data_IF_601871603234
#
_entry.id   IF_601871603234
#
_cell.length_a   1.000
_cell.length_b   1.000
_cell.length_c   1.000
_cell.angle_alpha   90.00
_cell.angle_beta   90.00
_cell.angle_gamma   90.00
#
_symmetry.space_group_name_H-M   'P 1'
#
loop_
_entity.id
_entity.type
_entity.pdbx_description
1 polymer ?
#
# COMPACT_ATOMS: atom_id res chain seq x y z
N UNK A 1 -1.00 16.51 19.34
CA UNK A 1 -0.19 17.38 18.79
C UNK A 1 1.14 16.69 17.92
N UNK A 2 1.20 16.57 16.68
CA UNK A 2 2.24 15.78 16.02
C UNK A 2 3.50 15.96 16.67
N UNK A 3 3.62 14.93 17.17
CA UNK A 3 5.38 14.46 17.44
C UNK A 3 6.75 15.10 16.76
N UNK A 4 7.62 15.85 16.88
CA UNK A 4 8.14 16.37 15.99
C UNK A 4 9.51 15.13 15.72
N UNK A 5 9.34 14.34 14.68
CA UNK A 5 9.89 13.59 14.55
C UNK A 5 11.59 13.46 15.21
N UNK A 6 11.96 12.14 15.37
CA UNK A 6 13.94 12.27 15.76
C UNK A 6 14.32 12.16 14.83
N UNK A 7 15.99 12.48 14.91
CA UNK A 7 16.39 12.69 14.33
C UNK A 7 16.97 11.59 13.36
N UNK A 8 16.54 10.41 14.48
CA UNK A 8 16.79 8.99 13.51
C UNK A 8 15.68 7.98 12.67
N UNK A 9 14.04 8.89 12.66
CA UNK A 9 13.33 8.86 12.04
C UNK A 9 13.45 9.22 10.63
N UNK A 10 14.11 11.13 10.81
CA UNK A 10 13.99 11.44 9.61
C UNK A 10 15.19 10.86 8.78
N UNK A 11 15.95 10.25 9.20
CA UNK A 11 17.03 9.95 8.78
C UNK A 11 16.84 8.31 7.77
N UNK A 12 16.12 7.46 8.52
CA UNK A 12 15.50 6.23 8.20
C UNK A 12 14.33 6.67 6.84
N UNK A 13 13.66 8.00 7.29
CA UNK A 13 12.77 8.53 6.13
C UNK A 13 13.44 8.96 4.59
N UNK A 14 14.85 9.70 4.82
CA UNK A 14 15.45 9.33 4.01
C UNK A 14 16.26 9.12 3.35
N UNK A 15 16.25 7.79 4.13
CA UNK A 15 17.29 6.70 3.31
C UNK A 15 15.74 5.98 2.53
N UNK A 16 15.19 5.53 2.89
CA UNK A 16 13.65 5.10 2.39
C UNK A 16 13.55 5.46 1.16
N UNK A 17 13.32 6.70 1.04
CA UNK A 17 13.09 7.93 -0.40
C UNK A 17 14.31 8.16 -1.05
N UNK A 18 14.97 7.47 -0.71
CA UNK A 18 16.93 7.74 -1.81
C UNK A 18 16.22 6.29 -2.49
N UNK A 19 16.75 5.41 -1.61
CA UNK A 19 16.19 3.51 -2.19
C UNK A 19 15.84 3.59 -3.13
N UNK A 20 14.52 4.05 -2.42
CA UNK A 20 12.87 3.85 -2.81
C UNK A 20 12.64 4.43 -4.66
N UNK A 21 13.25 5.48 -4.06
CA UNK A 21 13.14 6.02 -5.95
C UNK A 21 14.11 5.69 -6.83
N UNK A 22 15.36 5.29 -6.17
CA UNK A 22 15.76 4.67 -6.85
C UNK A 22 15.59 3.28 -7.54
N UNK A 23 14.97 2.83 -6.82
CA UNK A 23 14.38 1.29 -7.32
C UNK A 23 13.15 1.53 -7.87
N UNK A 24 12.71 2.58 -8.04
CA UNK A 24 11.18 3.09 -8.88
C UNK A 24 11.89 3.13 -9.78
N UNK A 25 12.87 4.40 -10.52
CA UNK A 25 13.89 4.32 -11.21
C UNK A 25 14.12 3.61 -12.03
N UNK A 26 14.63 2.62 -11.57
CA UNK A 26 15.45 1.59 -12.03
C UNK A 26 13.97 0.86 -12.41
N UNK A 27 12.61 0.09 -11.88
CA UNK A 27 11.82 -0.59 -12.61
C UNK A 27 11.20 -0.18 -13.55
N UNK A 28 11.31 1.26 -13.82
CA UNK A 28 11.10 2.15 -15.49
C UNK A 28 11.62 1.72 -16.03
N UNK A 29 12.89 2.48 -15.97
CA UNK A 29 14.20 2.93 -16.73
C UNK A 29 14.76 1.20 -17.32
N UNK A 30 14.71 0.28 -16.89
CA UNK A 30 15.37 -0.53 -17.31
C UNK A 30 14.13 -1.84 -17.58
N UNK A 31 13.34 -1.64 -17.24
CA UNK A 31 12.45 -2.92 -17.50
C UNK A 31 11.17 -2.43 -18.52
N UNK A 32 10.38 -1.79 -17.58
CA UNK A 32 9.01 -1.24 -18.05
C UNK A 32 8.91 -0.29 -19.49
N UNK A 33 9.60 1.19 -19.33
CA UNK A 33 9.61 1.83 -20.39
C UNK A 33 10.25 1.19 -22.02
N UNK A 34 11.59 0.31 -21.42
CA UNK A 34 12.32 0.16 -22.97
C UNK A 34 11.28 -1.21 -23.63
N UNK A 35 10.38 -2.09 -23.06
CA UNK A 35 9.48 -2.87 -23.02
C UNK A 35 8.14 -2.42 -23.72
N UNK A 36 8.08 -0.75 -23.86
CA UNK A 36 6.37 -0.47 -23.84
C UNK A 36 5.40 -0.62 -22.88
N UNK A 37 5.90 -1.26 -21.92
CA UNK A 37 4.96 -1.49 -21.11
C UNK A 37 4.34 0.18 -19.97
N UNK A 38 3.27 -0.11 -19.48
CA UNK A 38 3.08 1.33 -19.05
C UNK A 38 1.90 0.63 -18.02
N UNK A 39 2.53 0.46 -16.52
CA UNK A 39 1.85 0.00 -15.54
C UNK A 39 0.36 0.73 -14.83
N UNK A 40 0.04 1.95 -15.96
CA UNK A 40 -1.12 2.54 -15.65
C UNK A 40 -0.20 3.98 -15.15
N UNK A 41 -0.41 5.05 -14.01
CA UNK A 41 -0.17 5.71 -13.33
C UNK A 41 -0.90 7.03 -14.14
N UNK A 42 -0.03 8.22 -13.60
CA UNK A 42 -0.34 9.82 -14.51
C UNK A 42 0.46 9.81 -15.50
N UNK A 43 1.03 9.02 -15.76
CA UNK A 43 2.15 9.02 -16.98
C UNK A 43 1.05 8.05 -18.21
N UNK A 44 0.72 7.07 -17.53
CA UNK A 44 -0.20 6.24 -18.67
C UNK A 44 -1.37 6.80 -19.18
N UNK A 45 -2.00 7.77 -18.13
CA UNK A 45 -3.04 8.41 -18.40
C UNK A 45 -2.55 9.73 -19.19
N UNK A 46 -1.57 10.33 -19.29
CA UNK A 46 -0.86 11.02 -19.77
C UNK A 46 -0.72 10.95 -21.38
N UNK A 47 -0.42 9.73 -21.66
CA UNK A 47 -0.06 9.06 -22.79
C UNK A 47 -1.52 9.01 -23.74
N UNK A 48 -2.18 8.31 -22.67
CA UNK A 48 -3.93 7.87 -23.24
C UNK A 48 -4.44 9.45 -23.97
N UNK A 49 -4.25 10.07 -23.16
CA UNK A 49 -4.39 11.70 -23.31
C UNK A 49 -4.09 12.53 -24.22
N UNK A 50 -2.70 12.63 -24.58
CA UNK A 50 -1.62 13.17 -25.75
C UNK A 50 -2.45 12.38 -27.29
N UNK A 51 -2.61 11.14 -26.94
CA UNK A 51 -2.82 10.32 -28.27
C UNK A 51 -4.57 11.11 -28.74
N UNK A 52 -5.32 10.99 -27.45
CA UNK A 52 -6.82 11.18 -28.11
C UNK A 52 -6.90 12.90 -28.40
N UNK A 53 -6.01 13.73 -27.53
CA UNK A 53 -5.96 15.19 -28.19
C UNK A 53 -4.93 15.09 -29.59
N UNK A 54 -4.33 14.50 -30.04
CA UNK A 54 -3.24 14.61 -31.39
C UNK A 54 -4.91 14.04 -32.56
N UNK A 55 -5.55 12.99 -31.99
CA UNK A 55 -6.24 12.52 -32.90
C UNK A 55 -7.84 13.15 -33.08
N UNK A 56 -8.42 13.68 -31.97
CA UNK A 56 -9.35 14.48 -32.24
C UNK A 56 -9.54 16.16 -32.38
N UNK A 57 -7.93 16.34 -31.82
CA UNK A 57 -8.16 17.78 -31.96
C UNK A 57 -6.83 18.55 -32.87
N UNK A 58 -5.78 17.42 -33.24
CA UNK A 58 -4.54 17.90 -33.39
C UNK A 58 -3.64 18.44 -32.92
N UNK A 59 -3.92 17.99 -32.05
CA UNK A 59 -2.87 19.36 -30.75
C UNK A 59 -1.66 18.62 -30.22
N UNK A 60 -0.80 18.77 -30.89
CA UNK A 60 0.55 18.13 -29.78
C UNK A 60 1.39 18.41 -28.32
N UNK A 61 0.31 18.13 -27.71
CA UNK A 61 0.48 18.35 -26.30
C UNK A 61 1.77 17.31 -26.02
N UNK A 62 2.71 18.24 -25.44
CA UNK A 62 3.67 17.29 -24.33
C UNK A 62 3.31 16.33 -23.23
N UNK A 63 3.68 15.20 -23.03
CA UNK A 63 3.53 14.25 -22.35
C UNK A 63 3.41 15.11 -20.40
N UNK A 64 5.32 15.53 -20.67
CA UNK A 64 5.29 16.06 -19.18
C UNK A 64 4.62 17.11 -18.87
N UNK A 65 4.00 18.07 -19.78
CA UNK A 65 2.73 18.66 -19.67
C UNK A 65 1.62 18.36 -19.07
N UNK A 66 0.94 17.63 -19.65
CA UNK A 66 -0.08 16.21 -18.89
C UNK A 66 -0.33 15.79 -18.08
N UNK A 67 0.90 15.25 -17.85
CA UNK A 67 1.50 14.55 -16.49
C UNK A 67 1.60 15.49 -15.20
N UNK A 68 1.75 16.48 -15.51
CA UNK A 68 2.22 17.91 -14.43
C UNK A 68 0.88 18.21 -14.31
N UNK A 69 0.07 18.47 -15.38
CA UNK A 69 -1.47 19.04 -14.89
C UNK A 69 -2.36 17.96 -13.89
N UNK A 70 -2.12 17.16 -14.02
CA UNK A 70 -3.06 15.85 -13.36
C UNK A 70 -1.82 15.37 -11.81
N UNK A 71 -0.84 15.93 -11.82
CA UNK A 71 0.08 15.62 -10.49
C UNK A 71 -0.12 16.57 -9.59
N UNK A 72 -0.32 17.87 -10.40
CA UNK A 72 -0.43 19.58 -9.45
C UNK A 72 -1.68 19.05 -8.17
N UNK A 73 -2.83 18.64 -8.84
CA UNK A 73 -3.89 18.19 -8.32
C UNK A 73 -3.99 16.92 -7.21
N UNK A 74 -2.81 16.34 -7.32
CA UNK A 74 -2.68 15.08 -6.86
C UNK A 74 -2.00 15.42 -5.54
N UNK A 75 -0.63 16.20 -5.67
CA UNK A 75 0.05 16.51 -4.75
C UNK A 75 -0.64 17.70 -3.84
N UNK A 76 -1.94 18.30 -4.27
CA UNK A 76 -2.20 19.42 -3.74
C UNK A 76 -3.21 18.70 -2.72
N UNK A 77 -3.53 17.64 -3.03
CA UNK A 77 -4.96 16.55 -2.35
C UNK A 77 -3.45 15.72 -1.15
N UNK A 78 -3.19 15.52 -1.85
CA UNK A 78 -1.45 14.62 -0.88
C UNK A 78 -1.07 15.87 0.36
N UNK A 79 -0.86 16.79 0.34
CA UNK A 79 -0.49 17.65 1.13
C UNK A 79 -1.44 18.13 2.03
N UNK A 80 -2.63 18.33 1.45
CA UNK A 80 -3.54 18.77 2.32
C UNK A 80 -4.04 17.46 3.30
N UNK A 81 -4.18 15.58 2.98
CA UNK A 81 -4.07 14.80 3.77
C UNK A 81 -3.33 14.38 4.17
N UNK A 82 -1.89 14.38 4.00
CA UNK A 82 -0.94 13.85 4.14
C UNK A 82 -0.48 14.46 5.36
N UNK A 83 -0.07 16.26 5.10
CA UNK A 83 0.56 17.00 6.07
C UNK A 83 1.75 17.38 5.10
N UNK A 84 1.93 19.06 6.09
CA UNK A 84 3.01 19.29 5.28
C UNK A 84 4.35 19.08 4.79
N UNK A 85 4.67 18.07 5.94
CA UNK A 85 5.80 17.31 6.07
C UNK A 85 5.99 16.30 5.02
N UNK A 86 4.71 15.88 4.66
CA UNK A 86 4.45 14.60 3.45
C UNK A 86 4.68 14.76 2.33
N UNK A 87 4.17 16.43 2.05
CA UNK A 87 4.29 17.05 0.77
C UNK A 87 6.06 17.62 0.76
N UNK A 88 6.13 18.26 1.59
CA UNK A 88 8.24 18.08 0.95
C UNK A 88 8.54 17.19 0.97
N UNK A 89 8.49 16.20 1.40
CA UNK A 89 9.11 14.62 1.17
C UNK A 89 8.77 13.80 -0.37
N UNK A 90 7.77 14.16 -0.62
CA UNK A 90 6.62 13.86 -2.06
C UNK A 90 7.36 15.19 -2.99
N UNK A 91 7.23 16.14 -3.30
CA UNK A 91 8.84 16.75 -3.80
C UNK A 91 10.03 16.56 -3.71
N UNK A 92 10.79 16.19 -2.89
CA UNK A 92 12.12 15.55 -3.14
C UNK A 92 12.28 14.12 -3.66
N UNK A 93 10.84 13.18 -3.21
CA UNK A 93 10.90 12.13 -3.79
C UNK A 93 10.58 12.16 -5.38
N UNK A 94 9.76 12.83 -6.12
CA UNK A 94 9.79 13.27 -7.22
C UNK A 94 11.18 13.52 -8.61
N UNK A 95 11.59 14.74 -7.41
CA UNK A 95 12.64 15.00 -8.34
C UNK A 95 13.72 13.76 -8.40
N UNK A 96 13.69 13.10 -7.09
CA UNK A 96 15.09 11.90 -7.03
C UNK A 96 14.75 10.68 -8.50
N UNK A 97 13.06 10.47 -8.04
CA UNK A 97 12.69 9.69 -9.27
C UNK A 97 13.07 10.31 -10.60
N UNK A 98 12.72 11.21 -10.39
CA UNK A 98 13.13 12.06 -11.82
C UNK A 98 14.55 11.92 -12.51
N UNK A 99 15.68 12.47 -11.60
CA UNK A 99 17.04 12.05 -11.36
C UNK A 99 17.56 11.14 -11.67
N UNK A 100 17.50 10.18 -11.14
CA UNK A 100 17.67 8.79 -10.96
C UNK A 100 17.06 8.09 -12.67
N UNK A 101 15.71 8.52 -13.36
CA UNK A 101 15.53 7.82 -14.34
C UNK A 101 16.25 8.78 -15.62
N UNK A 102 16.78 9.31 -15.42
CA UNK A 102 17.27 10.27 -16.43
C UNK A 102 18.96 9.68 -16.08
N UNK A 103 19.23 9.65 -15.10
CA UNK A 103 20.92 8.92 -15.13
C UNK A 103 21.06 7.34 -15.79
N UNK A 104 19.83 6.70 -15.27
CA UNK A 104 19.85 5.30 -15.57
C UNK A 104 19.66 4.81 -16.67
N UNK A 105 18.88 6.09 -17.79
CA UNK A 105 18.00 5.92 -19.02
C UNK A 105 19.64 6.44 -19.82
N UNK A 106 20.39 7.21 -19.70
CA UNK A 106 21.52 7.63 -19.94
C UNK A 106 22.63 6.09 -20.00
N UNK A 107 22.64 5.89 -18.70
CA UNK A 107 23.74 4.99 -18.71
C UNK A 107 23.28 3.61 -19.90
N UNK A 108 22.17 3.17 -19.66
CA UNK A 108 21.32 2.12 -20.28
C UNK A 108 21.20 1.87 -21.57
N UNK A 109 21.28 3.16 -22.09
CA UNK A 109 21.20 3.43 -23.74
C UNK A 109 19.71 3.56 -24.18
N UNK A 110 18.71 3.58 -23.58
CA UNK A 110 17.35 3.12 -23.84
C UNK A 110 16.90 1.88 -24.46
N UNK A 111 17.94 0.64 -23.43
CA UNK A 111 17.91 -0.74 -23.97
C UNK A 111 16.81 -1.76 -23.15
N UNK A 112 16.09 -2.34 -22.94
CA UNK A 112 15.54 -3.25 -21.53
C UNK A 112 16.96 -4.04 -21.39
N UNK A 113 16.89 -4.65 -19.81
CA UNK A 113 18.10 -5.40 -19.36
C UNK A 113 17.40 -6.28 -19.34
N UNK A 114 16.60 -7.00 -19.82
CA UNK A 114 15.85 -8.24 -21.05
C UNK A 114 15.08 -8.30 -21.65
N UNK A 115 15.16 -8.88 -22.69
CA UNK A 115 14.13 -8.43 -24.09
C UNK A 115 12.86 -9.60 -23.96
N UNK A 116 12.33 -10.33 -23.01
CA UNK A 116 11.09 -10.88 -22.69
C UNK A 116 10.26 -10.13 -22.28
N UNK A 117 9.08 -9.63 -22.72
CA UNK A 117 8.65 -8.33 -22.09
C UNK A 117 7.22 -9.04 -20.48
N UNK A 118 7.26 -10.28 -20.95
CA UNK A 118 7.09 -11.02 -19.63
C UNK A 118 7.98 -10.83 -17.91
N UNK A 119 8.91 -10.84 -18.30
CA UNK A 119 9.86 -10.79 -17.26
C UNK A 119 10.37 -9.39 -17.03
N UNK A 120 10.41 -8.54 -18.41
CA UNK A 120 9.83 -7.13 -18.06
C UNK A 120 8.89 -6.66 -16.97
N UNK A 121 7.78 -7.71 -17.09
CA UNK A 121 6.51 -6.86 -16.55
C UNK A 121 6.60 -7.49 -14.93
N UNK A 122 6.93 -8.53 -14.70
CA UNK A 122 7.33 -9.14 -13.62
C UNK A 122 8.26 -8.47 -12.56
N UNK A 123 9.68 -8.51 -13.24
CA UNK A 123 10.25 -7.82 -12.64
C UNK A 123 10.32 -6.23 -11.63
N UNK A 124 9.92 -5.75 -13.26
CA UNK A 124 9.89 -4.63 -13.19
C UNK A 124 8.41 -3.92 -12.33
N UNK A 125 7.37 -4.49 -12.44
CA UNK A 125 6.35 -4.37 -11.04
C UNK A 125 6.52 -4.73 -9.88
N UNK A 126 7.57 -5.76 -9.73
CA UNK A 126 8.29 -5.97 -8.42
C UNK A 126 9.05 -5.00 -7.64
N UNK A 127 9.76 -4.66 -8.80
CA UNK A 127 10.55 -3.47 -8.24
C UNK A 127 9.54 -2.42 -7.76
N UNK A 128 8.61 -1.72 -8.63
CA UNK A 128 8.09 -0.58 -8.48
C UNK A 128 7.05 -1.36 -6.95
N UNK A 129 6.55 -1.90 -7.33
CA UNK A 129 5.99 -2.80 -5.94
C UNK A 129 6.45 -2.10 -4.38
N UNK A 130 7.67 -2.66 -4.41
CA UNK A 130 8.47 -2.92 -3.17
C UNK A 130 9.35 -1.54 -3.24
N UNK A 131 9.45 -0.42 -4.34
CA UNK A 131 10.35 1.07 -4.42
C UNK A 131 8.73 1.66 -3.90
N UNK A 132 7.64 1.62 -4.14
CA UNK A 132 6.58 2.50 -3.56
C UNK A 132 5.81 2.21 -1.82
N UNK A 133 6.38 1.04 -1.86
CA UNK A 133 5.85 0.35 -0.19
C UNK A 133 7.18 1.53 0.63
N UNK A 134 8.40 1.31 0.20
CA UNK A 134 9.60 2.15 1.19
C UNK A 134 9.25 3.57 1.11
N UNK A 135 9.02 4.13 0.10
CA UNK A 135 8.46 5.68 -0.04
C UNK A 135 7.16 5.60 0.57
N UNK A 136 5.83 4.67 0.93
CA UNK A 136 4.87 4.75 1.48
C UNK A 136 5.39 4.90 3.20
N UNK A 137 6.60 4.48 3.43
CA UNK A 137 6.50 3.96 4.90
C UNK A 137 7.49 5.49 5.47
N UNK A 138 8.56 5.65 4.44
CA UNK A 138 8.49 6.97 5.07
C UNK A 138 7.26 8.40 5.03
N UNK A 139 6.33 7.66 4.95
CA UNK A 139 5.35 9.00 4.75
C UNK A 139 5.31 9.72 4.03
N UNK A 140 5.54 9.48 2.03
CA UNK A 140 6.08 10.06 1.40
C UNK A 140 4.93 9.82 -0.21
N UNK A 141 5.09 10.23 -1.08
CA UNK A 141 4.19 9.88 -2.09
C UNK A 141 4.94 9.91 -3.60
N UNK A 142 4.61 9.37 -4.48
CA UNK A 142 5.30 9.78 -5.94
C UNK A 142 4.88 11.10 -7.12
N UNK A 143 3.61 10.69 -5.93
CA UNK A 143 2.36 12.82 -6.96
C UNK A 143 1.57 11.88 -7.61
N UNK A 144 1.47 10.74 -8.12
CA UNK A 144 1.09 9.79 -9.00
C UNK A 144 -0.37 9.39 -8.76
N UNK A 145 -1.24 7.94 -9.21
CA UNK A 145 -2.64 7.47 -9.04
C UNK A 145 -2.22 6.88 -7.82
N UNK A 146 -0.73 7.03 -7.35
CA UNK A 146 -0.68 6.02 -6.31
C UNK A 146 -1.10 6.70 -5.02
N UNK A 147 -0.78 8.19 -4.94
CA UNK A 147 -1.22 9.00 -3.87
C UNK A 147 -2.74 9.20 -4.21
N UNK A 148 -3.39 8.63 -4.92
CA UNK A 148 -5.24 9.00 -4.93
C UNK A 148 -5.36 7.60 -3.99
N UNK A 149 -4.72 6.17 -4.31
CA UNK A 149 -5.10 4.78 -4.04
C UNK A 149 -4.36 4.98 -2.83
N UNK A 150 -3.84 5.83 -1.79
CA UNK A 150 -3.21 5.96 -0.75
C UNK A 150 -4.28 7.10 -0.35
N UNK A 151 -5.25 7.94 -0.44
CA UNK A 151 -5.58 8.67 0.15
C UNK A 151 -7.44 8.10 0.01
N UNK A 152 -7.68 6.90 -1.38
CA UNK A 152 -8.60 6.19 -1.54
C UNK A 152 -8.71 5.27 -0.21
N UNK A 153 -7.43 5.16 0.18
CA UNK A 153 -7.61 3.28 0.79
C UNK A 153 -7.75 3.88 2.50
N UNK A 154 -7.42 5.56 2.60
CA UNK A 154 -7.46 6.00 4.34
C UNK A 154 -9.29 6.01 4.52
N UNK A 155 -10.26 6.33 3.25
CA UNK A 155 -11.39 7.04 3.29
C UNK A 155 -12.53 5.62 3.36
N UNK A 156 -12.03 4.41 2.41
CA UNK A 156 -12.94 3.42 2.02
C UNK A 156 -12.23 2.37 3.16
N UNK A 157 -11.25 2.32 3.56
CA UNK A 157 -10.63 1.33 4.37
C UNK A 157 -10.34 0.17 3.97
N UNK A 158 -9.85 0.30 2.68
CA UNK A 158 -9.20 -1.07 1.46
C UNK A 158 -7.72 -0.77 1.64
N UNK A 159 -7.60 -2.21 1.26
CA UNK A 159 -5.79 -2.53 0.50
C UNK A 159 -5.79 -1.32 0.06
N UNK A 160 -4.48 -0.47 -0.51
CA UNK A 160 -3.86 -0.07 -1.10
C UNK A 160 -3.28 -0.29 -2.39
N UNK A 161 -2.87 -0.93 -2.62
CA UNK A 161 -2.82 -2.40 -3.87
C UNK A 161 -3.54 -2.70 -4.48
N UNK A 162 -5.15 -2.92 -3.97
CA UNK A 162 -6.52 -3.31 -4.39
C UNK A 162 -6.77 -2.24 -5.13
N UNK A 163 -6.36 -0.77 -4.86
CA UNK A 163 -6.91 0.50 -5.15
C UNK A 163 -6.23 1.07 -6.30
N UNK A 164 -4.83 0.85 -6.17
CA UNK A 164 -3.91 0.35 -7.59
C UNK A 164 -4.22 -0.03 -8.66
N UNK A 165 -4.43 -1.18 -8.03
CA UNK A 165 -4.76 -2.41 -9.39
C UNK A 165 -5.96 -1.99 -9.96
N UNK A 166 -7.25 -1.14 -9.54
CA UNK A 166 -8.59 -0.36 -9.91
C UNK A 166 -8.07 0.22 -10.77
N UNK A 167 -7.79 1.35 -10.12
CA UNK A 167 -7.19 2.54 -10.93
C UNK A 167 -6.45 2.69 -12.20
N UNK A 168 -5.15 2.04 -11.65
CA UNK A 168 -4.01 1.40 -13.09
C UNK A 168 -4.77 0.43 -14.02
N UNK A 169 -5.65 -0.51 -13.74
CA UNK A 169 -6.34 -1.59 -14.52
C UNK A 169 -7.35 -0.39 -15.79
N UNK A 170 -8.22 0.41 -15.11
CA UNK A 170 -8.56 1.61 -15.61
C UNK A 170 -8.47 2.53 -16.82
N UNK A 171 -7.15 2.68 -16.41
CA UNK A 171 -5.88 3.82 -17.59
C UNK A 171 -5.50 2.69 -18.48
N UNK A 172 -5.27 1.81 -17.88
CA UNK A 172 -4.91 0.73 -19.25
C UNK A 172 -6.18 0.52 -20.38
N UNK A 173 -7.44 0.05 -19.57
CA UNK A 173 -8.52 -0.32 -20.49
C UNK A 173 -8.34 0.72 -21.54
N UNK A 174 -8.61 2.07 -21.34
CA UNK A 174 -8.58 3.50 -21.56
C UNK A 174 -7.63 3.36 -23.02
N UNK A 175 -5.96 3.06 -22.47
CA UNK A 175 -5.06 2.85 -23.28
C UNK A 175 -5.69 2.00 -24.27
N UNK A 176 -6.10 0.40 -24.38
CA UNK A 176 -6.55 -0.13 -25.24
C UNK A 176 -7.14 0.27 -26.18
N UNK A 177 -8.46 0.76 -25.44
CA UNK A 177 -9.32 1.45 -26.88
C UNK A 177 -8.86 2.32 -27.53
N UNK A 178 -7.67 3.15 -26.83
CA UNK A 178 -6.80 4.08 -27.85
C UNK A 178 -5.96 3.44 -28.70
N UNK A 179 -5.27 2.65 -28.39
CA UNK A 179 -4.31 2.21 -29.10
C UNK A 179 -4.22 0.93 -30.04
N UNK A 180 -5.59 0.15 -29.26
CA UNK A 180 -5.92 -1.22 -30.23
C UNK A 180 -5.21 -2.29 -30.17
N UNK A 181 -3.92 -2.26 -29.52
CA UNK A 181 -2.78 -3.23 -29.69
C UNK A 181 -3.38 -3.58 -28.03
N UNK A 182 -3.42 -5.36 -28.23
CA UNK A 182 -3.35 -6.15 -27.17
C UNK A 182 -2.44 -6.41 -26.28
N UNK A 183 -1.09 -6.14 -26.62
CA UNK A 183 0.00 -6.68 -26.37
C UNK A 183 0.39 -6.00 -24.76
N UNK A 184 0.49 -4.61 -25.38
CA UNK A 184 0.34 -3.60 -24.37
C UNK A 184 -0.16 -3.72 -22.68
N UNK A 185 -1.37 -3.35 -23.01
CA UNK A 185 -2.14 -3.62 -21.92
C UNK A 185 -1.96 -4.98 -21.33
N UNK A 186 -1.96 -6.32 -22.02
CA UNK A 186 -1.93 -7.44 -21.10
C UNK A 186 -0.66 -7.67 -20.43
N UNK A 187 0.82 -7.16 -20.66
CA UNK A 187 1.85 -7.07 -20.03
C UNK A 187 1.41 -6.05 -19.15
N UNK A 188 0.98 -4.51 -19.00
CA UNK A 188 0.52 -3.82 -18.21
C UNK A 188 0.45 -4.63 -17.09
N UNK A 189 -1.38 -4.86 -17.19
CA UNK A 189 -2.14 -5.62 -16.16
C UNK A 189 -1.03 -6.66 -15.78
N UNK A 190 -0.03 -7.46 -15.86
CA UNK A 190 0.67 -8.43 -15.28
C UNK A 190 1.53 -7.81 -14.35
N UNK A 191 2.37 -6.64 -14.94
CA UNK A 191 3.00 -5.54 -14.17
C UNK A 191 2.24 -5.01 -12.74
N UNK A 192 1.20 -4.72 -13.37
CA UNK A 192 0.29 -3.88 -11.92
C UNK A 192 -0.35 -4.83 -11.12
N UNK A 193 -0.64 -6.20 -11.76
CA UNK A 193 -0.96 -7.28 -10.57
C UNK A 193 -0.01 -7.66 -9.28
N UNK A 194 1.56 -8.13 -10.25
CA UNK A 194 2.26 -8.44 -9.54
C UNK A 194 2.84 -6.51 -8.48
N UNK A 195 3.06 -5.63 -9.33
CA UNK A 195 2.82 -4.26 -8.13
C UNK A 195 1.94 -4.30 -7.16
N UNK A 196 0.67 -4.35 -7.25
CA UNK A 196 -0.38 -4.26 -6.24
C UNK A 196 -0.13 -5.19 -5.55
N UNK A 197 0.33 -6.61 -5.68
CA UNK A 197 0.20 -7.12 -4.31
C UNK A 197 2.02 -7.39 -3.73
N UNK A 198 2.57 -7.05 -4.25
CA UNK A 198 4.16 -6.34 -3.56
C UNK A 198 3.74 -5.44 -2.53
N UNK A 199 3.10 -4.61 -3.23
CA UNK A 199 2.57 -3.42 -1.89
C UNK A 199 1.61 -3.98 -0.43
N UNK A 200 0.51 -4.18 -1.18
CA UNK A 200 -0.40 -5.25 -0.10
C UNK A 200 0.24 -5.85 0.38
N UNK A 201 1.77 -6.85 0.05
CA UNK A 201 2.18 -7.92 1.32
C UNK A 201 2.72 -7.18 1.89
N UNK A 202 3.40 -6.01 1.67
CA UNK A 202 4.76 -5.36 2.44
C UNK A 202 4.19 -4.28 3.55
N UNK A 203 3.21 -3.83 3.07
CA UNK A 203 2.16 -2.65 3.89
C UNK A 203 1.80 -3.33 5.15
N UNK A 204 1.85 -3.32 6.64
CA UNK A 204 1.90 -3.35 7.42
C UNK A 204 0.73 -3.97 7.93
N UNK A 205 0.33 -5.10 7.79
CA UNK A 205 -1.33 -5.30 8.33
C UNK A 205 -1.27 -4.63 10.13
N UNK A 206 -3.04 -4.18 10.25
CA UNK A 206 -2.67 -3.80 11.18
C UNK A 206 -2.27 -4.21 12.32
N UNK A 207 -1.62 -3.40 13.34
CA UNK A 207 -0.74 -4.17 14.33
C UNK A 207 -1.76 -4.91 15.83
N UNK A 208 -2.67 -4.67 16.02
CA UNK A 208 -3.83 -4.86 16.74
C UNK A 208 -4.99 -5.73 16.08
N UNK A 209 -4.71 -6.85 16.83
CA UNK A 209 -6.11 -7.66 17.34
C UNK A 209 -6.92 -7.40 17.80
N UNK A 210 -8.09 -7.67 17.63
CA UNK A 210 -9.43 -7.48 18.68
C UNK A 210 -9.73 -9.52 18.64
N UNK A 211 -9.47 -9.73 19.70
CA UNK A 211 -9.75 -11.27 20.00
C UNK A 211 -11.41 -11.48 20.98
N UNK A 212 -11.40 -12.16 20.45
CA UNK A 212 -12.73 -12.82 21.31
C UNK A 212 -12.85 -14.12 21.66
N UNK A 213 -13.18 -14.83 22.87
CA UNK A 213 -13.10 -15.99 23.68
C UNK A 213 -14.09 -16.39 24.37
N UNK A 214 -14.48 -17.43 24.01
CA UNK A 214 -15.35 -18.37 24.82
C UNK A 214 -15.02 -19.55 25.39
N UNK A 215 -15.08 -19.94 26.47
CA UNK A 215 -14.85 -20.68 27.21
C UNK A 215 -15.54 -21.38 28.11
N UNK A 216 -15.71 -22.72 28.81
CA UNK A 216 -16.05 -23.05 30.60
C UNK A 216 -15.11 -22.88 31.18
N UNK A 217 -13.90 -22.49 30.61
CA UNK A 217 -12.61 -21.84 31.80
C UNK A 217 -11.86 -20.67 32.04
N UNK A 218 -13.46 -19.84 31.92
CA UNK A 218 -12.77 -18.58 32.06
C UNK A 218 -12.01 -17.66 33.15
N UNK A 219 -12.19 -18.09 34.16
CA UNK A 219 -11.47 -17.70 35.70
C UNK A 219 -9.88 -18.32 35.64
N UNK A 220 -9.70 -19.39 34.91
CA UNK A 220 -8.57 -20.04 34.80
C UNK A 220 -7.96 -19.30 33.48
N UNK A 221 -8.14 -18.84 32.72
CA UNK A 221 -7.90 -18.14 31.53
C UNK A 221 -7.43 -16.87 32.20
N UNK A 222 -8.40 -16.23 33.04
CA UNK A 222 -8.18 -15.08 33.40
C UNK A 222 -6.58 -14.79 34.34
N UNK A 223 -6.99 -15.60 35.34
CA UNK A 223 -5.87 -15.77 36.06
C UNK A 223 -4.32 -15.66 35.32
N UNK A 224 -4.16 -16.84 34.28
CA UNK A 224 -3.13 -16.79 33.09
C UNK A 224 -2.96 -15.56 31.89
N UNK A 225 -4.22 -15.09 31.70
CA UNK A 225 -3.22 -13.60 30.86
C UNK A 225 -3.61 -12.57 31.74
N UNK A 226 -3.57 -12.34 32.70
CA UNK A 226 -3.12 -11.38 33.79
C UNK A 226 -2.16 -12.05 33.93
N UNK A 227 -1.75 -12.93 34.41
CA UNK A 227 -0.36 -12.80 35.48
C UNK A 227 1.17 -13.07 34.18
N UNK A 228 0.86 -14.22 33.32
CA UNK A 228 1.79 -14.46 32.18
C UNK A 228 1.77 -13.31 30.90
N UNK A 229 0.70 -12.80 30.24
CA UNK A 229 0.48 -11.90 29.27
C UNK A 229 0.23 -10.32 29.18
N UNK A 230 0.34 -10.10 30.78
CA UNK A 230 0.00 -8.52 31.23
C UNK A 230 -1.50 -8.39 30.30
N UNK A 231 -2.52 -8.67 29.62
CA UNK A 231 -3.35 -8.24 28.35
C UNK A 231 -4.28 -7.42 29.67
N UNK A 232 -4.69 -6.65 28.93
CA UNK A 232 -6.09 -5.82 29.46
C UNK A 232 -7.32 -6.62 28.36
N UNK A 233 -8.59 -7.13 29.21
CA UNK A 233 -9.72 -7.34 28.58
C UNK A 233 -10.93 -6.83 29.43
N UNK A 234 -11.63 -7.27 28.55
CA UNK A 234 -13.30 -6.93 29.29
C UNK A 234 -14.17 -8.25 29.31
N UNK A 235 -14.48 -8.34 30.15
CA UNK A 235 -15.73 -9.26 30.10
C UNK A 235 -17.37 -8.91 29.67
N UNK A 236 -17.90 -9.28 28.44
CA UNK A 236 -19.00 -9.10 27.95
C UNK A 236 -19.90 -9.91 28.23
N UNK A 237 -21.18 -9.62 28.86
CA UNK A 237 -22.17 -10.96 29.62
C UNK A 237 -22.93 -10.94 28.47
N UNK A 238 -23.08 -12.22 27.84
CA UNK A 238 -24.29 -12.16 26.65
C UNK A 238 -25.08 -14.01 26.91
N UNK A 239 -25.95 -13.63 26.51
CA UNK A 239 -26.73 -15.25 26.43
C UNK A 239 -26.90 -15.76 25.26
N UNK A 240 -26.47 -17.50 25.45
CA UNK A 240 -26.42 -17.92 23.61
C UNK A 240 -27.70 -18.42 23.59
N UNK A 241 -27.56 -17.96 21.97
CA UNK A 241 -28.71 -17.45 20.99
C UNK A 241 -29.40 -18.75 20.75
N UNK A 242 -29.02 -19.96 21.29
CA UNK A 242 -29.44 -21.00 20.87
C UNK A 242 -30.14 -21.77 22.06
N UNK A 243 -28.90 -21.84 23.14
CA UNK A 243 -29.31 -22.68 24.24
C UNK A 243 -30.13 -21.69 25.57
N UNK A 244 -30.07 -20.61 25.59
CA UNK A 244 -30.69 -19.64 26.13
C UNK A 244 -29.75 -19.46 27.58
N UNK A 245 -28.49 -19.82 27.74
CA UNK A 245 -27.44 -19.88 28.91
C UNK A 245 -26.95 -18.78 29.17
N UNK A 246 -26.94 -17.77 29.77
CA UNK A 246 -26.05 -17.06 30.42
C UNK A 246 -24.33 -17.56 29.88
N UNK A 247 -23.68 -16.83 28.94
CA UNK A 247 -22.39 -16.81 29.01
C UNK A 247 -21.75 -15.26 28.92
N UNK A 248 -19.77 -15.34 28.89
CA UNK A 248 -19.11 -14.98 29.26
C UNK A 248 -18.42 -14.89 28.16
N UNK A 249 -18.01 -13.84 27.26
CA UNK A 249 -16.85 -13.45 26.58
C UNK A 249 -16.11 -12.60 26.40
N UNK A 250 -15.05 -13.01 26.96
CA UNK A 250 -13.44 -12.20 26.81
C UNK A 250 -13.16 -11.38 25.94
N UNK A 251 -13.26 -9.80 25.64
CA UNK A 251 -12.64 -9.28 24.46
C UNK A 251 -11.58 -8.63 24.87
N UNK A 252 -10.27 -8.92 24.22
CA UNK A 252 -8.91 -8.11 24.18
C UNK A 252 -8.83 -7.71 22.89
N UNK A 253 -7.75 -6.97 23.38
CA UNK A 253 -7.42 -6.10 21.73
C UNK A 253 -5.76 -6.41 22.30
N UNK A 254 -4.71 -6.95 21.45
CA UNK A 254 -3.12 -7.43 21.46
C UNK A 254 -2.61 -7.08 20.16
N UNK A 255 -1.33 -6.95 20.13
CA UNK A 255 -0.16 -6.86 19.06
C UNK A 255 -0.96 -8.52 18.26
N UNK A 256 -0.47 -7.95 16.89
CA UNK A 256 -0.83 -9.51 15.86
C UNK A 256 0.35 -10.18 16.35
N UNK A 257 1.55 -10.19 16.78
CA UNK A 257 3.00 -10.66 17.09
C UNK A 257 2.48 -11.70 17.93
N UNK A 258 1.59 -11.21 18.86
CA UNK A 258 1.23 -12.31 20.16
C UNK A 258 0.15 -13.02 20.18
N UNK A 259 -1.14 -13.02 18.66
CA UNK A 259 -2.33 -13.83 18.58
C UNK A 259 -1.58 -14.99 18.50
N UNK A 260 -1.01 -15.67 18.00
CA UNK A 260 -0.67 -17.13 17.78
C UNK A 260 -0.51 -17.76 19.08
N UNK A 261 0.68 -17.16 19.98
CA UNK A 261 0.92 -17.42 21.60
C UNK A 261 -0.10 -17.34 22.24
N UNK A 262 -0.96 -16.30 22.13
CA UNK A 262 -2.33 -16.61 22.95
C UNK A 262 -3.35 -17.43 22.39
N UNK A 263 -3.53 -17.47 21.06
CA UNK A 263 -4.56 -19.02 20.84
C UNK A 263 -3.88 -20.11 21.36
N UNK A 264 -2.55 -20.20 21.66
CA UNK A 264 -1.87 -21.62 22.16
C UNK A 264 -1.84 -21.57 23.23
N UNK A 265 -2.02 -20.70 24.16
CA UNK A 265 -2.03 -20.73 25.77
C UNK A 265 -3.62 -21.07 25.96
N UNK A 266 -4.54 -20.63 25.27
CA UNK A 266 -6.23 -20.50 25.38
C UNK A 266 -6.44 -22.03 24.93
N UNK A 267 -5.99 -22.50 24.06
CA UNK A 267 -5.96 -24.30 23.72
C UNK A 267 -5.45 -25.14 24.33
N UNK A 268 -4.27 -24.66 25.18
CA UNK A 268 -3.39 -25.81 26.14
C UNK A 268 -4.79 -25.68 27.73
N UNK A 269 -5.49 -24.44 27.53
CA UNK A 269 -6.12 -24.61 29.56
C UNK A 269 -7.33 -24.99 28.81
N UNK A 270 -8.26 -24.74 27.48
CA UNK A 270 -9.02 -25.46 27.10
C UNK A 270 -9.50 -25.37 25.59
N UNK A 271 -9.25 -26.86 25.76
CA UNK A 271 -9.08 -27.29 24.04
C UNK A 271 -10.83 -27.00 23.17
N UNK A 272 -11.97 -27.03 23.94
CA UNK A 272 -13.07 -26.36 23.49
C UNK A 272 -13.68 -25.08 23.23
N UNK A 273 -12.28 -24.07 23.76
CA UNK A 273 -12.57 -23.19 23.88
C UNK A 273 -12.84 -22.46 22.53
N UNK A 274 -13.65 -21.52 22.30
CA UNK A 274 -14.02 -21.10 20.82
C UNK A 274 -13.15 -19.51 20.86
N UNK A 275 -12.34 -19.24 19.83
CA UNK A 275 -11.34 -18.03 20.10
C UNK A 275 -11.71 -17.69 18.04
N UNK A 276 -12.47 -16.18 18.21
CA UNK A 276 -12.13 -15.52 16.83
C UNK A 276 -11.64 -14.41 17.31
N UNK A 277 -10.61 -13.69 16.21
CA UNK A 277 -9.86 -12.76 16.17
C UNK A 277 -10.06 -11.88 14.77
N UNK A 278 -10.18 -10.55 14.85
CA UNK A 278 -10.59 -9.81 13.66
C UNK A 278 -9.83 -8.48 13.89
N UNK A 279 -9.50 -7.83 12.57
CA UNK A 279 -8.21 -6.61 12.22
C UNK A 279 -8.66 -5.70 13.52
N UNK A 280 -8.28 -5.55 14.71
CA UNK A 280 -8.35 -3.94 15.28
C UNK A 280 -8.21 -2.60 14.39
N UNK A 281 -9.16 -2.11 13.72
CA UNK A 281 -8.97 -0.48 13.25
C UNK A 281 -9.21 0.44 14.62
N UNK A 282 -7.80 1.16 14.49
CA UNK A 282 -7.80 1.88 15.63
C UNK A 282 -7.76 3.21 15.09
N UNK A 283 -9.28 3.73 14.89
CA UNK A 283 -9.75 5.12 14.88
C UNK A 283 -9.48 6.51 15.66
N UNK A 284 -9.21 6.17 16.83
CA UNK A 284 -9.09 7.17 17.50
C UNK A 284 -8.88 6.41 19.26
N UNK A 285 -7.68 6.86 20.13
CA UNK A 285 -7.32 6.93 21.14
C UNK A 285 -6.11 6.03 21.47
N UNK A 286 -5.45 6.41 22.41
CA UNK A 286 -4.14 5.75 22.68
C UNK A 286 -4.38 4.86 23.94
N UNK A 287 -4.84 3.60 23.78
CA UNK A 287 -5.31 2.65 25.15
C UNK A 287 -3.90 2.96 26.12
N UNK A 288 -4.05 4.04 26.62
CA UNK A 288 -3.10 4.54 27.73
C UNK A 288 -3.34 3.78 29.09
N UNK A 289 -1.99 2.79 29.77
CA UNK A 289 -2.19 2.22 30.61
C UNK A 289 -2.64 2.74 32.01
#
# INVERSE_FOLDING_TARGET
MPTIPSRRELLLDALLIIVGSFLLATGYSLFLAPAHISPGGVYGLALVLRELAQRFFGLELGLGTIALFFNVPLFLLAARELGKISAIKTVVTFLLVALFSDLIEQWAGGKPLVEESILCSFYGGALLGISVWMIFRAQSTCAGTDTLARVLSRMFNTKVGTLIMLIDSLIVLMGLWVFQDWRVPLYSWIAIFVYSKVVDALQPQNPHKSVFIISDKMEELRSLLIGQVGVRGTFLHGKGMYTGQEREVLFIIIERKHSAALKKLVTDVDPKAFITTADATNDSMPIHP
#
